data_IF_200851346038
#
_entry.id   IF_200851346038
#
_cell.length_a   1.000
_cell.length_b   1.000
_cell.length_c   1.000
_cell.angle_alpha   90.00
_cell.angle_beta   90.00
_cell.angle_gamma   90.00
#
_symmetry.space_group_name_H-M   'P 1'
#
loop_
_entity.id
_entity.type
_entity.pdbx_description
1 polymer ?
#
# COMPACT_ATOMS: atom_id res chain seq x y z
N UNK A 1 -21.66 13.12 -20.36
CA UNK A 1 -22.07 12.97 -19.17
C UNK A 1 -21.15 12.00 -18.51
N UNK A 2 -21.26 12.97 -17.38
CA UNK A 2 -20.28 12.40 -16.14
C UNK A 2 -20.64 11.28 -15.83
N UNK A 3 -20.07 9.89 -16.82
CA UNK A 3 -20.59 8.59 -15.56
C UNK A 3 -19.31 7.62 -15.51
N UNK A 4 -18.78 7.47 -14.35
CA UNK A 4 -17.84 6.91 -14.13
C UNK A 4 -17.10 6.86 -12.56
N UNK A 5 -17.09 5.50 -12.26
CA UNK A 5 -16.80 5.34 -10.81
C UNK A 5 -15.03 6.26 -10.44
N UNK A 6 -15.03 6.69 -9.42
CA UNK A 6 -14.04 7.94 -8.98
C UNK A 6 -12.53 7.23 -9.63
N UNK A 7 -12.07 5.42 -9.51
CA UNK A 7 -10.83 4.82 -10.09
C UNK A 7 -11.24 4.35 -11.38
N UNK A 8 -11.98 3.51 -11.00
CA UNK A 8 -12.50 2.66 -12.00
C UNK A 8 -13.83 2.09 -12.32
N UNK A 9 -14.12 1.86 -13.72
CA UNK A 9 -15.39 1.91 -14.51
C UNK A 9 -16.08 0.64 -14.71
N UNK A 10 -16.56 -0.47 -14.79
CA UNK A 10 -17.12 -1.72 -15.06
C UNK A 10 -18.62 -1.44 -15.72
N UNK A 11 -18.63 -1.14 -17.31
CA UNK A 11 -19.85 -1.11 -17.88
C UNK A 11 -20.38 -2.18 -18.65
N UNK A 12 -21.46 -2.59 -18.71
CA UNK A 12 -22.27 -2.86 -20.09
C UNK A 12 -21.85 -4.67 -20.11
N UNK A 13 -21.90 -5.59 -19.06
CA UNK A 13 -21.44 -6.98 -19.38
C UNK A 13 -20.27 -7.16 -19.22
N UNK A 14 -19.47 -6.31 -18.65
CA UNK A 14 -18.11 -6.35 -18.23
C UNK A 14 -18.03 -7.43 -17.37
N UNK A 15 -16.66 -8.37 -17.41
CA UNK A 15 -15.87 -9.22 -16.09
C UNK A 15 -14.83 -9.36 -16.18
N UNK A 16 -14.58 -7.94 -15.78
CA UNK A 16 -12.55 -8.21 -16.09
C UNK A 16 -12.29 -8.52 -14.43
N UNK A 17 -10.94 -8.93 -14.60
CA UNK A 17 -9.74 -9.27 -13.26
C UNK A 17 -9.47 -7.66 -13.15
N UNK A 18 -9.17 -7.26 -11.86
CA UNK A 18 -8.66 -6.57 -11.26
C UNK A 18 -8.24 -6.98 -10.25
N UNK A 19 -6.38 -7.15 -10.15
CA UNK A 19 -6.03 -7.78 -8.95
C UNK A 19 -4.60 -7.18 -9.21
N UNK A 20 -4.14 -7.48 -7.34
CA UNK A 20 -2.80 -6.68 -7.22
C UNK A 20 -2.63 -4.96 -7.22
N UNK A 21 -3.55 -4.20 -7.37
CA UNK A 21 -3.99 -3.06 -7.30
C UNK A 21 -4.16 -2.15 -5.97
N UNK A 22 -3.27 -1.27 -5.81
CA UNK A 22 -3.72 0.23 -4.65
C UNK A 22 -4.39 0.91 -5.06
N UNK A 23 -5.76 1.17 -5.02
CA UNK A 23 -6.77 2.05 -5.37
C UNK A 23 -7.36 2.96 -4.50
N UNK A 24 -6.57 4.12 -4.36
CA UNK A 24 -6.47 5.11 -3.32
C UNK A 24 -6.81 6.34 -3.96
N UNK A 25 -7.11 7.11 -2.50
CA UNK A 25 -7.61 8.72 -3.13
C UNK A 25 -8.58 8.73 -4.30
N UNK A 26 -9.48 8.37 -4.72
CA UNK A 26 -9.95 8.54 -6.11
C UNK A 26 -11.11 9.03 -5.42
N UNK A 27 -12.09 9.79 -5.89
CA UNK A 27 -13.40 10.85 -5.83
C UNK A 27 -14.46 10.56 -6.52
N UNK A 28 -15.64 9.94 -6.91
CA UNK A 28 -16.48 9.92 -7.52
C UNK A 28 -17.73 11.06 -6.93
N UNK A 29 -18.17 11.59 -7.91
CA UNK A 29 -19.07 13.18 -7.00
C UNK A 29 -20.16 12.54 -7.48
N UNK A 30 -20.86 11.71 -8.68
CA UNK A 30 -22.48 11.60 -8.75
C UNK A 30 -22.46 10.47 -8.91
N UNK A 31 -21.82 9.07 -9.23
CA UNK A 31 -21.94 7.45 -8.94
C UNK A 31 -21.21 6.89 -7.57
N UNK A 32 -21.87 5.79 -7.30
CA UNK A 32 -21.39 4.75 -6.48
C UNK A 32 -19.81 4.20 -6.37
N UNK A 33 -18.85 4.07 -5.62
CA UNK A 33 -17.93 3.49 -5.81
C UNK A 33 -17.44 4.48 -6.40
N UNK A 34 -16.14 5.28 -4.93
CA UNK A 34 -14.92 6.07 -5.50
C UNK A 34 -13.85 5.37 -5.72
N UNK A 35 -13.74 3.88 -5.40
CA UNK A 35 -11.96 3.11 -6.15
C UNK A 35 -12.89 2.56 -7.82
N UNK A 36 -14.03 1.76 -7.43
CA UNK A 36 -14.84 0.96 -8.59
C UNK A 36 -16.31 0.89 -8.37
N UNK A 37 -16.57 1.36 -9.54
CA UNK A 37 -18.25 1.49 -9.55
C UNK A 37 -18.43 -0.28 -11.11
N UNK A 38 -19.44 -0.63 -10.54
CA UNK A 38 -20.07 -1.81 -10.99
C UNK A 38 -20.94 -1.42 -11.72
N UNK A 39 -21.18 -1.32 -13.24
CA UNK A 39 -23.06 -0.98 -13.58
C UNK A 39 -23.06 -2.12 -14.35
N UNK A 40 -24.52 -2.55 -14.08
CA UNK A 40 -24.84 -3.95 -14.94
C UNK A 40 -23.38 -5.27 -15.05
N UNK A 41 -22.52 -5.14 -14.12
CA UNK A 41 -21.07 -5.75 -14.55
C UNK A 41 -20.84 -6.52 -13.02
N UNK A 42 -20.13 -7.83 -13.75
CA UNK A 42 -19.49 -8.86 -12.51
C UNK A 42 -17.74 -8.58 -12.42
N UNK A 43 -17.41 -7.82 -12.01
CA UNK A 43 -15.43 -7.73 -12.21
C UNK A 43 -15.39 -8.77 -11.24
N UNK A 44 -14.18 -9.53 -11.05
CA UNK A 44 -13.38 -10.20 -10.18
C UNK A 44 -12.27 -9.29 -9.71
N UNK A 45 -12.49 -8.74 -8.05
CA UNK A 45 -11.73 -7.94 -7.48
C UNK A 45 -11.16 -9.04 -6.92
N UNK A 46 -9.48 -9.27 -6.39
CA UNK A 46 -8.73 -9.93 -5.98
C UNK A 46 -7.26 -9.12 -5.46
N UNK A 47 -6.73 -9.49 -3.94
CA UNK A 47 -5.86 -8.84 -3.58
C UNK A 47 -5.79 -7.52 -4.20
N UNK A 48 -6.40 -6.21 -3.74
CA UNK A 48 -6.50 -5.30 -3.75
C UNK A 48 -6.54 -4.63 -2.86
N UNK A 49 -5.92 -3.28 -2.48
CA UNK A 49 -6.01 -2.17 -0.99
C UNK A 49 -6.52 -1.05 -1.85
N UNK A 50 -7.94 -0.63 -1.26
CA UNK A 50 -8.68 0.51 -1.49
C UNK A 50 -8.56 0.86 0.13
N UNK A 51 -8.09 2.05 -0.23
CA UNK A 51 -8.36 3.07 1.13
C UNK A 51 -8.65 4.52 0.44
N UNK A 52 -9.46 5.48 1.56
CA UNK A 52 -9.22 6.77 1.35
C UNK A 52 -9.99 7.35 -0.05
N UNK A 53 -10.60 6.48 -0.46
CA UNK A 53 -11.43 7.01 -1.89
C UNK A 53 -13.49 7.36 -1.41
N UNK A 54 -13.81 8.22 -2.16
CA UNK A 54 -14.91 8.79 -1.55
C UNK A 54 -15.68 8.97 -2.56
N UNK A 55 -17.04 9.06 -2.73
CA UNK A 55 -18.79 8.38 -3.15
C UNK A 55 -19.38 9.08 -2.55
N UNK A 56 -20.47 9.55 -3.33
CA UNK A 56 -21.89 9.96 -2.70
C UNK A 56 -22.40 8.38 -1.80
N UNK A 57 -21.90 7.25 -2.69
CA UNK A 57 -22.18 6.12 -2.14
C UNK A 57 -21.63 4.82 -2.15
N UNK A 58 -20.52 3.82 -1.04
CA UNK A 58 -19.49 2.75 -1.55
C UNK A 58 -18.61 3.83 -1.41
N UNK A 59 -18.02 4.00 -1.20
CA UNK A 59 -16.41 4.89 -1.24
C UNK A 59 -15.79 4.45 -1.58
N UNK A 60 -15.03 2.45 -1.20
CA UNK A 60 -14.50 1.63 -2.20
C UNK A 60 -15.10 1.02 -3.75
N UNK A 61 -16.44 0.58 -3.10
CA UNK A 61 -17.10 0.00 -4.24
C UNK A 61 -18.43 0.27 -4.51
N UNK A 62 -18.93 0.61 -5.73
CA UNK A 62 -20.36 0.57 -5.71
C UNK A 62 -20.71 -0.12 -6.62
N UNK A 63 -22.24 -0.74 -6.48
CA UNK A 63 -22.76 -2.08 -7.16
C UNK A 63 -24.28 -1.42 -7.83
N UNK A 64 -24.38 -1.36 -9.07
CA UNK A 64 -25.77 -1.16 -9.38
C UNK A 64 -26.23 -2.21 -10.60
N UNK A 65 -27.18 -2.13 -10.71
CA UNK A 65 -28.07 -2.63 -11.98
C UNK A 65 -27.70 -4.31 -12.39
N UNK A 66 -28.22 -4.97 -11.30
CA UNK A 66 -27.56 -6.40 -11.65
C UNK A 66 -26.26 -6.32 -12.15
N UNK A 67 -24.80 -5.82 -10.74
CA UNK A 67 -23.51 -5.84 -11.07
C UNK A 67 -23.69 -7.18 -9.67
N UNK A 68 -22.60 -7.97 -10.14
CA UNK A 68 -22.35 -9.02 -9.26
C UNK A 68 -21.07 -9.00 -8.68
N UNK A 69 -20.17 -8.29 -8.32
CA UNK A 69 -18.64 -8.65 -8.26
C UNK A 69 -18.36 -9.54 -7.26
N UNK A 70 -17.40 -10.46 -7.18
CA UNK A 70 -16.79 -11.14 -6.20
C UNK A 70 -15.29 -9.96 -5.48
N UNK A 71 -15.26 -10.27 -4.14
CA UNK A 71 -14.61 -9.65 -3.84
C UNK A 71 -13.80 -10.76 -2.47
N UNK A 72 -12.24 -10.77 -2.91
CA UNK A 72 -11.32 -11.83 -2.25
C UNK A 72 -10.26 -11.35 -1.65
N UNK A 73 -9.69 -11.62 -0.68
CA UNK A 73 -8.24 -10.84 -0.42
C UNK A 73 -8.18 -9.69 -0.07
N UNK A 74 -9.09 -8.84 -0.34
CA UNK A 74 -8.97 -7.45 -0.47
C UNK A 74 -8.60 -6.66 0.67
N UNK A 75 -8.40 -5.42 1.46
CA UNK A 75 -8.35 -4.74 1.91
C UNK A 75 -9.08 -3.22 1.58
N UNK A 76 -10.03 -3.05 2.41
CA UNK A 76 -11.18 -2.02 2.04
C UNK A 76 -11.70 -1.02 3.43
N UNK A 77 -10.54 -0.30 3.60
CA UNK A 77 -10.35 0.46 4.52
C UNK A 77 -10.43 2.21 4.53
N UNK A 78 -10.75 2.85 5.06
CA UNK A 78 -10.97 4.23 5.33
C UNK A 78 -11.19 4.94 3.89
N UNK A 79 -12.05 3.97 3.28
CA UNK A 79 -13.10 4.95 2.19
C UNK A 79 -14.10 5.50 2.86
N UNK A 80 -14.51 6.89 2.13
CA UNK A 80 -15.73 7.59 2.51
C UNK A 80 -17.19 7.59 1.81
N UNK A 81 -18.16 7.72 2.44
CA UNK A 81 -19.29 8.18 1.66
C UNK A 81 -20.68 8.34 2.40
N UNK A 82 -21.42 9.53 1.74
CA UNK A 82 -22.74 9.30 2.61
C UNK A 82 -23.26 8.54 3.55
N UNK A 83 -23.11 7.24 2.62
CA UNK A 83 -23.95 6.43 3.15
C UNK A 83 -23.17 4.96 3.09
N UNK A 84 -22.85 4.00 3.37
CA UNK A 84 -22.05 3.14 3.33
C UNK A 84 -20.77 2.80 3.06
N UNK A 85 -20.23 3.29 3.60
CA UNK A 85 -18.66 4.08 3.65
C UNK A 85 -18.00 2.86 2.49
N UNK A 86 -17.86 1.48 3.00
CA UNK A 86 -17.05 0.89 1.50
C UNK A 86 -17.39 0.50 0.60
N UNK A 87 -18.90 0.15 0.94
CA UNK A 87 -19.32 -1.06 -0.07
C UNK A 87 -20.99 -0.59 -0.15
N UNK A 88 -21.68 -0.25 -1.20
CA UNK A 88 -22.78 -0.09 -1.73
C UNK A 88 -22.98 -1.16 -3.01
N UNK A 89 -24.52 -1.57 -2.77
CA UNK A 89 -25.23 -2.29 -3.17
C UNK A 89 -27.10 -1.56 -4.25
N UNK A 90 -26.72 -1.15 -4.83
CA UNK A 90 -28.32 -0.68 -5.14
C UNK A 90 -28.84 -1.43 -5.71
N UNK A 91 -29.64 -1.45 -7.46
CA UNK A 91 -30.73 -1.74 -7.65
C UNK A 91 -30.35 -3.02 -8.25
N UNK A 92 -30.94 -4.30 -7.83
CA UNK A 92 -30.41 -5.29 -7.89
C UNK A 92 -29.16 -6.09 -8.05
N UNK A 93 -28.12 -4.98 -6.98
CA UNK A 93 -26.85 -5.52 -7.09
C UNK A 93 -26.39 -6.44 -6.14
N UNK A 94 -25.49 -7.43 -6.47
CA UNK A 94 -25.20 -8.53 -5.11
C UNK A 94 -23.57 -7.91 -5.26
N UNK A 95 -23.15 -8.70 -4.07
CA UNK A 95 -21.53 -8.68 -4.07
C UNK A 95 -21.32 -10.14 -3.27
N UNK A 96 -20.40 -10.76 -3.65
CA UNK A 96 -19.70 -11.76 -2.82
C UNK A 96 -18.19 -11.25 -2.27
N UNK A 97 -18.26 -11.49 -1.05
CA UNK A 97 -17.17 -10.79 0.04
C UNK A 97 -16.11 -11.97 0.65
N UNK A 98 -15.23 -12.34 0.31
CA UNK A 98 -14.58 -13.77 1.42
C UNK A 98 -13.22 -13.23 1.93
N UNK A 99 -12.40 -13.68 2.45
CA UNK A 99 -10.97 -13.34 2.89
C UNK A 99 -11.21 -11.91 2.64
N UNK A 100 -11.57 -11.10 3.23
CA UNK A 100 -10.90 -9.80 2.83
C UNK A 100 -11.43 -8.77 4.48
N UNK A 101 -10.80 -7.75 4.59
CA UNK A 101 -10.53 -7.10 5.61
C UNK A 101 -11.38 -5.48 5.50
N UNK A 102 -12.71 -5.44 5.76
CA UNK A 102 -13.87 -4.76 5.17
C UNK A 102 -14.13 -4.29 6.63
N UNK A 103 -14.05 -2.50 6.40
CA UNK A 103 -14.02 -1.58 7.73
C UNK A 103 -15.68 -1.43 8.12
N UNK A 104 -16.00 -1.70 8.96
CA UNK A 104 -17.45 -2.01 9.66
C UNK A 104 -18.09 -3.13 9.20
N UNK A 105 -17.55 -4.21 8.79
CA UNK A 105 -17.58 -5.84 8.60
C UNK A 105 -18.24 -6.07 7.29
N UNK A 106 -18.11 -7.29 6.91
CA UNK A 106 -19.12 -7.59 5.89
C UNK A 106 -19.34 -9.39 5.89
N UNK A 107 -20.53 -9.74 5.71
CA UNK A 107 -21.09 -11.15 5.72
C UNK A 107 -20.09 -11.83 4.68
N UNK A 108 -19.22 -13.09 4.90
CA UNK A 108 -18.52 -13.63 4.24
C UNK A 108 -17.31 -15.21 5.07
N UNK A 109 -16.68 -15.70 4.43
CA UNK A 109 -15.96 -16.60 4.62
C UNK A 109 -14.86 -15.86 5.04
N UNK A 110 -14.26 -15.87 6.81
CA UNK A 110 -12.72 -15.45 6.77
C UNK A 110 -12.78 -13.99 6.72
N UNK A 111 -13.75 -13.10 6.62
CA UNK A 111 -13.71 -11.66 6.55
C UNK A 111 -13.39 -11.01 7.83
N UNK A 112 -13.07 -10.13 7.62
CA UNK A 112 -11.96 -9.52 9.11
C UNK A 112 -12.56 -7.98 8.83
N UNK A 113 -12.36 -7.26 10.13
CA UNK A 113 -12.46 -6.07 10.24
C UNK A 113 -12.27 -5.66 11.46
N UNK A 114 -10.36 -5.06 11.16
CA UNK A 114 -9.96 -4.12 12.38
C UNK A 114 -8.95 -4.06 11.45
N UNK A 115 -7.83 -2.78 11.99
CA UNK A 115 -6.98 -1.55 11.83
C UNK A 115 -5.94 -2.86 10.98
N UNK A 116 -5.97 -2.42 9.59
CA UNK A 116 -5.00 -3.03 8.68
C UNK A 116 -3.55 -2.89 8.57
N UNK A 117 -3.10 -1.54 9.49
CA UNK A 117 -2.00 -0.88 10.25
C UNK A 117 -1.04 -1.00 9.19
N UNK A 118 -1.61 0.09 8.29
CA UNK A 118 -0.94 0.49 7.06
C UNK A 118 0.61 1.41 7.37
N UNK A 119 1.63 1.17 7.18
CA UNK A 119 2.94 1.94 7.21
C UNK A 119 2.65 3.83 7.43
N UNK A 120 2.14 4.29 6.55
CA UNK A 120 1.75 5.40 6.63
C UNK A 120 1.22 5.86 5.00
N UNK A 121 -0.41 5.67 5.32
CA UNK A 121 -1.63 5.58 4.45
C UNK A 121 -1.48 7.44 4.23
N UNK A 122 -1.22 8.10 5.06
CA UNK A 122 -1.34 9.36 4.73
C UNK A 122 -0.14 10.13 3.39
N UNK A 123 0.50 9.22 3.75
CA UNK A 123 1.42 9.15 2.53
C UNK A 123 2.09 8.69 1.40
N UNK A 124 0.69 7.65 1.25
CA UNK A 124 0.43 6.85 0.12
C UNK A 124 0.83 5.63 0.50
N UNK A 125 1.94 5.36 1.83
CA UNK A 125 2.55 3.57 1.61
C UNK A 125 1.01 2.63 3.06
N UNK A 126 1.03 1.67 1.88
CA UNK A 126 -0.06 0.87 2.23
C UNK A 126 0.26 -0.60 2.77
N UNK A 127 1.52 -0.57 2.64
CA UNK A 127 2.47 -1.83 2.93
C UNK A 127 1.97 -1.93 4.30
N UNK A 128 1.87 -3.26 5.05
CA UNK A 128 1.52 -3.58 6.35
C UNK A 128 2.25 -3.40 7.18
N UNK A 129 2.50 -2.86 8.92
CA UNK A 129 3.49 -3.31 9.88
C UNK A 129 3.27 -4.38 10.22
N UNK A 130 3.74 -5.00 11.14
CA UNK A 130 4.41 -6.03 12.17
C UNK A 130 3.00 -6.09 12.52
N UNK A 131 2.18 -6.88 12.69
CA UNK A 131 0.74 -7.44 13.94
C UNK A 131 0.02 -7.18 13.03
N UNK A 132 -0.30 -6.30 11.90
CA UNK A 132 -1.29 -6.32 11.32
C UNK A 132 -2.50 -7.43 10.97
N UNK A 133 -3.81 -7.43 11.82
CA UNK A 133 -4.26 -8.63 11.57
C UNK A 133 -4.91 -8.97 9.56
N UNK A 134 -4.02 -8.36 8.75
CA UNK A 134 -3.92 -8.69 7.48
C UNK A 134 -3.12 -9.86 6.73
N UNK A 135 -2.34 -9.73 7.90
CA UNK A 135 -0.93 -10.94 7.92
C UNK A 135 -1.83 -12.53 7.53
N UNK A 136 -1.11 -13.42 7.15
CA UNK A 136 -1.44 -14.27 6.84
C UNK A 136 -3.08 -14.87 6.97
N UNK A 137 -3.89 -14.09 6.39
CA UNK A 137 -4.86 -13.69 6.86
C UNK A 137 -6.04 -14.22 5.32
N UNK A 138 -5.45 -13.76 4.02
CA UNK A 138 -6.39 -14.08 2.58
C UNK A 138 -6.73 -15.98 2.34
N UNK A 139 -7.64 -16.17 1.25
CA UNK A 139 -7.47 -17.49 1.04
C UNK A 139 -6.71 -18.43 1.30
N UNK A 140 -7.00 -19.55 1.99
CA UNK A 140 -5.88 -20.17 1.84
C UNK A 140 -5.48 -21.48 0.80
N UNK A 141 -6.45 -20.93 -0.32
CA UNK A 141 -6.45 -21.73 -1.41
C UNK A 141 -5.90 -21.00 -2.35
N UNK A 142 -5.52 -19.33 -2.22
CA UNK A 142 -5.05 -18.86 -3.28
C UNK A 142 -3.35 -18.85 -2.80
N UNK A 143 -2.24 -18.67 -3.73
CA UNK A 143 -0.76 -18.86 -3.62
C UNK A 143 -0.04 -18.41 -2.62
N UNK A 144 1.17 -19.29 -1.82
CA UNK A 144 1.52 -18.47 -1.05
C UNK A 144 2.17 -16.96 -1.23
N UNK A 145 2.74 -16.00 0.12
CA UNK A 145 3.06 -15.05 -0.77
C UNK A 145 4.62 -15.44 -0.57
N UNK A 146 5.66 -14.80 -1.55
CA UNK A 146 7.06 -14.83 -1.86
C UNK A 146 7.87 -15.17 -0.07
N UNK A 147 7.39 -15.07 0.58
CA UNK A 147 8.36 -15.79 2.08
C UNK A 147 7.56 -17.35 2.21
N UNK A 148 6.97 -17.79 1.43
CA UNK A 148 5.85 -19.16 1.59
C UNK A 148 4.85 -19.20 2.44
N UNK A 149 4.20 -18.28 3.44
CA UNK A 149 3.43 -18.00 4.15
C UNK A 149 2.06 -17.74 3.49
N UNK A 150 1.18 -17.93 3.76
CA UNK A 150 0.13 -17.98 3.55
C UNK A 150 -0.23 -16.32 3.23
N UNK A 151 -1.27 -16.30 1.93
CA UNK A 151 -1.35 -14.85 1.37
C UNK A 151 -1.69 -14.00 2.74
N UNK A 152 -1.29 -12.62 2.36
CA UNK A 152 -1.88 -11.65 3.45
C UNK A 152 -3.09 -10.95 2.22
N UNK A 153 -4.14 -10.24 3.02
CA UNK A 153 -5.29 -9.57 2.65
C UNK A 153 -4.06 -8.23 1.90
N UNK A 154 -4.82 -7.70 0.79
CA UNK A 154 -4.52 -6.18 0.03
C UNK A 154 -3.30 -6.74 -0.76
N UNK A 155 -2.75 -5.41 -1.48
CA UNK A 155 -1.82 -5.47 -2.58
C UNK A 155 -0.53 -5.48 -1.99
N UNK A 156 0.03 -5.51 -0.78
CA UNK A 156 1.49 -5.64 -0.38
C UNK A 156 1.37 -6.97 0.65
N UNK A 157 2.36 -7.54 0.55
CA UNK A 157 2.82 -8.46 0.92
C UNK A 157 3.55 -8.27 2.36
N UNK A 158 3.45 -9.13 3.63
CA UNK A 158 4.78 -8.57 4.56
C UNK A 158 5.59 -9.75 4.44
N UNK A 159 6.66 -9.19 3.97
CA UNK A 159 7.98 -10.44 4.05
C UNK A 159 8.22 -11.28 5.36
N UNK A 160 7.78 -12.39 5.72
CA UNK A 160 8.33 -12.92 7.20
C UNK A 160 9.80 -13.85 7.23
N UNK A 161 10.07 -13.32 5.88
CA UNK A 161 11.60 -13.89 5.86
C UNK A 161 12.88 -13.37 6.33
N UNK A 162 12.61 -12.45 6.63
CA UNK A 162 13.71 -10.96 6.75
C UNK A 162 14.03 -10.81 8.58
N UNK A 163 15.15 -10.70 8.92
CA UNK A 163 15.51 -10.52 10.23
C UNK A 163 14.95 -9.31 10.83
N UNK A 164 15.24 -8.08 9.91
CA UNK A 164 15.13 -6.85 9.89
C UNK A 164 14.11 -6.13 8.62
N UNK A 165 13.21 -5.84 8.70
CA UNK A 165 12.21 -5.10 7.27
C UNK A 165 12.69 -3.60 7.72
N UNK A 166 12.94 -3.16 6.60
CA UNK A 166 13.08 -1.26 5.38
C UNK A 166 12.04 -1.33 4.78
N UNK A 167 11.43 0.13 5.11
CA UNK A 167 10.36 0.44 4.50
C UNK A 167 10.54 1.57 4.24
N UNK A 168 11.01 2.35 3.49
CA UNK A 168 10.86 3.82 3.12
C UNK A 168 9.92 4.41 2.19
N UNK A 169 9.04 5.59 2.69
CA UNK A 169 8.20 6.15 2.45
C UNK A 169 8.40 7.60 1.93
N UNK A 170 8.97 8.06 0.67
CA UNK A 170 9.05 9.23 0.41
C UNK A 170 7.79 10.33 0.54
N UNK A 171 8.05 11.38 1.32
CA UNK A 171 6.51 12.74 1.10
C UNK A 171 6.29 13.56 -0.18
N UNK A 172 7.37 13.26 -1.16
CA UNK A 172 6.82 13.43 -2.62
C UNK A 172 7.96 13.18 -3.55
N UNK A 173 6.84 12.25 -4.57
CA UNK A 173 7.36 12.09 -5.97
C UNK A 173 7.98 12.92 -6.68
N UNK A 174 7.80 14.24 -6.30
CA UNK A 174 8.55 15.16 -7.23
C UNK A 174 9.34 16.20 -6.09
N UNK A 175 10.95 16.54 -6.11
CA UNK A 175 11.23 17.62 -5.65
C UNK A 175 12.44 18.79 -6.50
N UNK A 176 12.07 19.83 -6.62
CA UNK A 176 12.52 20.64 -7.48
C UNK A 176 13.94 20.83 -6.53
N UNK A 177 15.32 20.83 -7.67
CA UNK A 177 16.45 21.51 -6.98
C UNK A 177 16.44 23.12 -6.70
N UNK A 178 17.04 22.64 -5.54
CA UNK A 178 17.12 23.51 -4.40
C UNK A 178 15.90 23.55 -3.23
N UNK A 179 14.92 22.17 -3.14
CA UNK A 179 13.76 21.82 -2.60
C UNK A 179 14.51 21.17 -1.12
N UNK A 180 13.71 20.34 -0.73
CA UNK A 180 13.46 18.86 0.42
C UNK A 180 13.07 17.85 0.09
N UNK A 181 13.42 16.71 0.38
CA UNK A 181 13.12 15.72 -0.23
C UNK A 181 13.34 14.74 1.47
N UNK A 182 11.73 14.54 1.78
CA UNK A 182 11.62 14.34 3.65
C UNK A 182 11.11 12.45 2.89
N UNK A 183 12.09 11.32 3.95
CA UNK A 183 11.92 10.43 3.88
C UNK A 183 12.14 9.84 5.01
N UNK A 184 10.32 8.84 5.26
CA UNK A 184 10.39 8.24 6.81
C UNK A 184 10.87 7.14 6.27
N UNK A 185 11.81 6.20 7.33
CA UNK A 185 12.06 5.18 7.19
C UNK A 185 11.73 4.57 8.53
N UNK A 186 10.41 3.17 8.23
CA UNK A 186 9.81 2.29 8.88
C UNK A 186 11.07 1.18 8.96
N UNK A 187 11.66 0.77 10.67
CA UNK A 187 12.53 -0.58 10.97
C UNK A 187 11.86 -1.35 11.31
N UNK A 188 11.31 -2.19 11.00
CA UNK A 188 10.63 -3.33 12.23
C UNK A 188 11.83 -4.30 12.25
N UNK A 189 11.69 -4.70 13.92
CA UNK A 189 12.90 -6.34 14.39
C UNK A 189 11.47 -6.90 14.71
N UNK A 190 11.22 -8.29 14.46
CA UNK A 190 10.33 -9.44 14.81
C UNK A 190 11.09 -10.29 16.17
N UNK A 191 12.46 -9.98 16.06
CA UNK A 191 13.38 -10.98 17.09
C UNK A 191 13.10 -10.29 18.35
N UNK A 192 12.98 -11.88 19.57
CA UNK A 192 13.07 -11.63 20.69
C UNK A 192 14.17 -11.04 21.10
N UNK A 193 15.36 -10.51 20.75
CA UNK A 193 16.29 -9.94 21.27
C UNK A 193 16.61 -8.20 20.11
N UNK A 194 17.00 -7.39 20.72
CA UNK A 194 18.09 -5.83 20.14
C UNK A 194 18.65 -6.76 18.79
N UNK A 195 18.82 -6.02 17.60
CA UNK A 195 19.20 -6.09 16.40
C UNK A 195 20.04 -4.91 16.26
N UNK A 196 21.89 -4.80 16.51
CA UNK A 196 22.04 -4.16 15.73
C UNK A 196 22.72 -3.57 14.63
N UNK A 197 22.37 -2.36 14.02
CA UNK A 197 22.56 -2.87 12.23
C UNK A 197 23.23 -1.24 11.90
N UNK A 198 23.47 -1.23 10.71
CA UNK A 198 24.34 0.35 10.30
C UNK A 198 23.14 0.65 8.90
N UNK A 199 22.37 1.37 8.92
CA UNK A 199 21.70 2.39 7.77
C UNK A 199 22.86 3.12 6.86
N UNK A 200 22.68 2.98 5.35
CA UNK A 200 23.38 3.44 4.48
C UNK A 200 22.49 3.91 3.24
N UNK A 201 22.55 5.29 2.75
CA UNK A 201 21.59 5.50 1.51
C UNK A 201 22.26 6.12 0.62
N UNK A 202 22.15 6.29 -0.91
CA UNK A 202 22.43 6.77 -1.54
C UNK A 202 20.86 7.15 -2.70
N UNK A 203 21.73 8.04 -3.67
CA UNK A 203 20.53 8.55 -4.43
C UNK A 203 20.79 8.29 -5.94
N UNK A 204 21.06 7.50 -7.09
CA UNK A 204 21.35 7.11 -8.18
C UNK A 204 20.74 8.47 -9.17
N UNK A 205 21.67 9.27 -9.66
CA UNK A 205 21.94 10.71 -10.38
C UNK A 205 20.80 10.78 -11.88
N UNK A 206 20.08 11.37 -12.32
CA UNK A 206 19.63 10.91 -13.90
C UNK A 206 21.01 10.68 -14.77
N UNK A 207 22.19 10.76 -14.51
CA UNK A 207 23.42 10.67 -15.30
C UNK A 207 23.71 9.16 -14.90
N UNK A 208 23.26 8.16 -14.17
CA UNK A 208 24.20 7.22 -13.72
C UNK A 208 24.64 6.89 -12.23
N UNK A 209 25.28 8.19 -11.81
CA UNK A 209 26.28 8.21 -10.89
C UNK A 209 25.51 8.45 -9.42
N UNK A 210 26.32 7.99 -8.62
CA UNK A 210 25.71 7.57 -7.16
C UNK A 210 26.19 8.88 -6.59
N UNK A 211 25.39 9.21 -5.48
CA UNK A 211 25.83 10.44 -4.12
C UNK A 211 25.40 9.91 -2.97
N UNK A 212 26.30 9.78 -1.99
CA UNK A 212 25.87 9.10 -0.61
C UNK A 212 24.63 10.30 -0.26
N UNK A 213 23.77 9.72 0.62
CA UNK A 213 22.92 10.43 0.82
C UNK A 213 22.59 10.59 2.46
N UNK A 214 22.76 9.31 2.98
CA UNK A 214 23.17 9.03 5.00
C UNK A 214 23.81 8.35 4.93
N UNK A 215 24.24 8.06 6.07
CA UNK A 215 25.18 7.03 6.85
C UNK A 215 26.86 6.76 6.07
N UNK A 216 27.61 5.72 6.22
CA UNK A 216 26.85 4.61 7.03
C UNK A 216 26.94 5.20 8.75
N UNK A 217 25.34 4.46 9.50
CA UNK A 217 25.68 4.94 10.75
C UNK A 217 25.09 4.14 11.67
N UNK A 218 25.14 3.47 13.08
CA UNK A 218 25.37 2.68 13.42
C UNK A 218 24.06 3.20 14.65
N UNK A 219 23.09 1.83 14.54
CA UNK A 219 22.09 1.75 15.33
C UNK A 219 22.02 0.62 15.98
N UNK A 220 20.99 0.52 16.94
CA UNK A 220 20.11 -0.95 17.76
C UNK A 220 18.69 -0.53 17.72
N UNK A 221 17.84 -1.90 17.33
CA UNK A 221 16.51 -1.66 17.20
C UNK A 221 16.38 -2.42 18.51
N UNK A 222 15.44 -1.72 19.57
CA UNK A 222 14.93 -3.02 20.69
C UNK A 222 13.87 -4.52 19.87
N UNK A 223 13.99 -5.45 21.04
CA UNK A 223 13.47 -6.03 20.67
C UNK A 223 12.08 -5.88 20.22
N UNK A 224 10.79 -7.09 19.34
CA UNK A 224 9.90 -6.83 18.71
C UNK A 224 9.21 -5.30 18.66
N UNK A 225 10.07 -4.23 17.91
CA UNK A 225 9.75 -2.78 18.25
C UNK A 225 9.83 -2.47 16.53
N UNK A 226 9.12 -1.59 16.10
CA UNK A 226 9.33 -0.72 15.00
C UNK A 226 9.29 0.39 15.34
N UNK A 227 10.30 1.32 14.46
CA UNK A 227 10.96 2.38 14.54
C UNK A 227 10.48 3.43 12.94
N UNK A 228 9.89 4.34 13.56
CA UNK A 228 9.26 4.97 12.47
C UNK A 228 9.95 6.17 12.75
N UNK A 229 11.02 6.87 11.64
CA UNK A 229 11.97 8.29 11.74
C UNK A 229 12.02 8.70 10.10
N UNK A 230 11.41 10.07 10.36
CA UNK A 230 12.02 11.19 9.10
C UNK A 230 12.93 11.83 8.97
N UNK A 231 13.77 11.86 7.87
CA UNK A 231 14.85 12.35 7.62
C UNK A 231 14.31 13.25 6.69
N UNK A 232 15.26 14.85 6.70
CA UNK A 232 14.82 15.71 5.62
C UNK A 232 16.50 15.91 4.73
N UNK A 233 16.39 15.83 3.21
CA UNK A 233 17.57 15.94 2.74
C UNK A 233 17.06 17.47 1.64
N UNK A 234 18.33 18.20 2.04
CA UNK A 234 18.36 19.05 1.28
C UNK A 234 18.58 18.68 -0.46
N UNK A 235 18.15 19.21 -1.39
CA UNK A 235 18.29 18.52 -3.13
C UNK A 235 18.99 20.32 -3.60
N UNK A 236 20.63 20.18 -4.12
CA UNK A 236 21.51 21.07 -4.16
C UNK A 236 20.65 22.06 -5.42
N UNK A 237 20.66 22.90 -5.12
CA UNK A 237 20.17 24.12 -6.31
C UNK A 237 20.98 23.50 -8.15
N UNK A 238 21.82 22.42 -8.24
CA UNK A 238 22.34 22.28 -9.06
C UNK A 238 22.18 20.98 -9.63
N UNK A 239 21.61 20.43 -8.69
CA UNK A 239 21.01 19.27 -8.86
C UNK A 239 20.55 19.30 -10.45
N UNK A 240 21.13 18.01 -11.15
CA UNK A 240 20.42 18.01 -12.26
C UNK A 240 19.35 17.23 -12.56
N UNK A 241 18.21 17.57 -13.44
CA UNK A 241 17.19 17.34 -13.78
C UNK A 241 16.72 16.01 -14.25
N UNK A 242 15.52 15.41 -13.75
CA UNK A 242 15.51 13.85 -14.21
C UNK A 242 15.51 13.05 -13.12
N UNK A 243 14.92 11.52 -13.37
CA UNK A 243 14.35 10.65 -12.53
C UNK A 243 15.72 10.51 -11.38
N UNK A 244 15.72 10.54 -10.36
CA UNK A 244 16.28 9.94 -9.37
C UNK A 244 15.50 8.46 -8.40
N UNK A 245 16.76 7.37 -8.09
CA UNK A 245 16.93 6.30 -7.68
C UNK A 245 17.13 6.52 -6.25
N UNK A 246 16.63 6.85 -4.88
CA UNK A 246 16.77 6.94 -3.87
C UNK A 246 16.78 5.35 -3.05
N UNK A 247 17.81 4.74 -2.85
CA UNK A 247 18.46 3.34 -2.51
C UNK A 247 18.81 3.86 -0.98
N UNK A 248 18.13 2.25 -0.12
CA UNK A 248 18.46 2.28 1.26
C UNK A 248 18.48 0.99 1.70
N UNK A 249 19.95 0.69 2.58
CA UNK A 249 19.97 -0.59 3.03
C UNK A 249 20.01 -0.49 5.05
N UNK A 250 19.68 -1.75 5.09
CA UNK A 250 19.79 -1.94 6.49
C UNK A 250 20.99 -3.48 6.31
N UNK A 251 22.24 -2.75 7.27
CA UNK A 251 22.87 -4.34 7.05
C UNK A 251 23.54 -4.32 8.36
N UNK A 252 23.98 -5.88 8.77
CA UNK A 252 24.50 -6.38 9.83
C UNK A 252 25.74 -5.54 10.54
N UNK A 253 26.03 -4.92 11.87
CA UNK A 253 27.54 -4.23 11.71
C UNK A 253 28.48 -4.96 11.22
N UNK A 254 29.49 -5.01 10.17
CA UNK A 254 30.51 -6.23 10.23
C UNK A 254 30.14 -6.90 9.01
N UNK A 255 28.91 -7.13 8.13
CA UNK A 255 29.06 -7.59 7.23
C UNK A 255 28.62 -6.80 6.03
N UNK A 256 28.87 -7.44 4.76
CA UNK A 256 28.53 -6.79 3.98
C UNK A 256 26.82 -7.39 3.48
N UNK A 257 26.50 -8.19 3.82
CA UNK A 257 25.42 -9.03 3.36
C UNK A 257 24.15 -8.13 4.31
N UNK A 258 23.17 -7.52 3.11
CA UNK A 258 22.17 -6.81 4.28
C UNK A 258 21.49 -7.23 4.90
N UNK A 259 20.50 -6.71 5.63
CA UNK A 259 18.97 -7.66 6.67
C UNK A 259 18.34 -7.12 5.37
N UNK A 260 18.12 -5.95 4.84
CA UNK A 260 16.99 -5.13 4.18
C UNK A 260 17.67 -4.55 2.95
N UNK A 261 16.59 -4.17 2.11
CA UNK A 261 16.75 -3.11 1.32
C UNK A 261 15.97 -2.35 0.66
N UNK A 262 15.53 -1.09 0.85
CA UNK A 262 14.43 -0.82 0.01
C UNK A 262 14.73 0.95 -1.07
N UNK A 263 13.64 0.76 -2.09
CA UNK A 263 13.98 1.84 -2.61
C UNK A 263 12.46 2.51 -3.31
N UNK A 264 12.98 3.96 -4.01
CA UNK A 264 11.72 4.60 -4.32
C UNK A 264 12.20 5.40 -5.12
N UNK A 265 11.51 5.75 -6.80
CA UNK A 265 11.90 6.86 -7.42
C UNK A 265 11.75 7.84 -7.03
N UNK A 266 12.43 9.09 -7.64
CA UNK A 266 11.46 10.49 -7.26
C UNK A 266 11.81 11.28 -8.52
N UNK A 267 11.19 12.35 -9.43
CA UNK A 267 11.10 13.05 -10.10
C UNK A 267 11.96 14.83 -9.47
N UNK A 268 12.78 14.74 -10.26
CA UNK A 268 13.48 16.46 -10.48
C UNK A 268 12.97 17.07 -11.45
N UNK A 269 11.90 17.88 -11.52
CA UNK A 269 11.27 18.70 -12.46
C UNK A 269 12.28 20.23 -13.09
#
# INVERSE_FOLDING_TARGET
>A
GSYGGGGIACWWLSFPIIDLNTIVGNTSLSDPGGGVYCHQSSPTLDINTFSGNVAPYGGAIGCDYYASPAVTNCILWADSAGTFQEIYLGLFATVTVDYSDVQGGWSGTGNINADPKFVLPGQGDYRLLWGSPCIDAGDPTWPNDPDGTRCDMGAHPFDQSRQLTLYLTPHASHVTPGGQLGVTYTVINRQAQPVPFTVSSDAVLPNGNTVNVLGPSNYTLPANFTAQRTFTHNVPAVAPVGDYLYRSQITPQGSPNPYDQDQFAFLSP
#
